data_IF_038608683474
#
_entry.id   IF_038608683474
#
_cell.length_a   1.000
_cell.length_b   1.000
_cell.length_c   1.000
_cell.angle_alpha   90.00
_cell.angle_beta   90.00
_cell.angle_gamma   90.00
#
_symmetry.space_group_name_H-M   'P 1'
#
loop_
_entity.id
_entity.type
_entity.pdbx_description
1 polymer ?
#
# COMPACT_ATOMS: atom_id res chain seq x y z
N UNK A 1 10.45 6.19 -7.83
CA UNK A 1 10.00 5.00 -8.17
C UNK A 1 8.63 4.09 -8.38
N UNK A 2 7.63 4.78 -7.82
CA UNK A 2 6.83 4.68 -8.46
C UNK A 2 6.22 4.83 -9.56
N UNK A 3 5.89 6.55 -9.88
CA UNK A 3 6.44 6.17 -11.31
C UNK A 3 7.00 6.24 -12.52
N UNK A 4 8.23 5.15 -12.03
CA UNK A 4 9.09 4.04 -12.54
C UNK A 4 8.37 2.84 -12.86
N UNK A 5 7.32 2.68 -12.53
CA UNK A 5 6.25 1.23 -11.84
C UNK A 5 5.47 1.49 -13.01
N UNK A 6 5.52 0.34 -14.14
CA UNK A 6 4.54 1.02 -15.17
C UNK A 6 2.83 1.04 -14.86
N UNK A 7 2.74 -0.41 -14.14
CA UNK A 7 1.20 -0.17 -13.29
C UNK A 7 0.98 0.85 -12.25
N UNK A 8 2.05 1.75 -11.40
CA UNK A 8 1.72 2.28 -10.52
C UNK A 8 1.74 3.93 -11.16
N UNK A 9 2.33 3.64 -12.78
CA UNK A 9 2.45 5.00 -13.03
C UNK A 9 0.90 5.21 -14.11
N UNK A 10 0.67 4.63 -14.05
CA UNK A 10 -0.58 4.45 -15.06
C UNK A 10 -1.84 5.15 -13.89
N UNK A 11 -2.12 4.31 -13.15
CA UNK A 11 -3.02 4.74 -12.08
C UNK A 11 -2.91 6.23 -11.14
N UNK A 12 -1.02 6.27 -10.76
CA UNK A 12 -1.38 8.03 -10.64
C UNK A 12 -1.94 8.91 -11.71
N UNK A 13 -1.36 8.80 -13.28
CA UNK A 13 -2.13 9.09 -14.37
C UNK A 13 -3.28 9.86 -14.60
N UNK A 14 -3.99 8.74 -14.17
CA UNK A 14 -5.24 8.59 -14.41
C UNK A 14 -6.04 9.10 -12.72
N UNK A 15 -5.04 9.46 -11.83
CA UNK A 15 -5.82 10.21 -10.53
C UNK A 15 -5.40 11.36 -11.32
N UNK A 16 -4.30 11.89 -11.91
CA UNK A 16 -4.24 13.19 -12.02
C UNK A 16 -5.48 13.91 -13.13
N UNK A 17 -5.62 12.93 -14.02
CA UNK A 17 -6.11 13.41 -15.18
C UNK A 17 -7.86 13.45 -14.89
N UNK A 18 -8.16 13.20 -13.58
CA UNK A 18 -9.65 13.08 -13.50
C UNK A 18 -10.56 12.15 -13.36
N UNK A 19 -9.97 11.29 -14.56
CA UNK A 19 -10.44 10.23 -15.17
C UNK A 19 -11.39 9.42 -14.51
N UNK A 20 -11.45 9.65 -13.26
CA UNK A 20 -11.63 8.79 -11.74
C UNK A 20 -13.24 8.26 -11.69
N UNK A 21 -14.01 8.39 -12.68
CA UNK A 21 -15.63 7.65 -12.88
C UNK A 21 -15.99 6.89 -12.15
N UNK A 22 -15.28 5.92 -11.58
CA UNK A 22 -16.12 4.67 -10.70
C UNK A 22 -14.70 3.96 -10.19
N UNK A 23 -13.60 3.75 -10.01
CA UNK A 23 -12.81 3.50 -8.81
C UNK A 23 -12.28 4.73 -8.19
N UNK A 24 -13.04 5.89 -7.77
CA UNK A 24 -12.77 6.96 -7.19
C UNK A 24 -12.46 7.21 -5.60
N UNK A 25 -12.67 6.35 -4.91
CA UNK A 25 -12.56 6.15 -3.22
C UNK A 25 -11.22 5.30 -3.09
N UNK A 26 -10.61 4.77 -4.17
CA UNK A 26 -9.80 3.23 -3.62
C UNK A 26 -7.77 3.77 -3.27
N UNK A 27 -7.96 4.30 -4.33
CA UNK A 27 -6.46 4.77 -5.14
C UNK A 27 -6.53 6.56 -4.42
N UNK A 28 -5.37 6.75 -3.74
CA UNK A 28 -5.22 8.57 -3.83
C UNK A 28 -3.46 8.81 -3.59
N UNK A 29 -2.94 10.14 -3.88
CA UNK A 29 -1.79 10.36 -3.44
C UNK A 29 -1.85 10.78 -1.94
N UNK A 30 -0.61 10.89 -1.19
CA UNK A 30 -0.69 11.42 0.15
C UNK A 30 0.41 12.64 -0.38
N UNK A 31 0.12 13.34 1.11
CA UNK A 31 0.87 14.78 0.70
C UNK A 31 2.30 14.68 0.12
N UNK A 32 3.02 13.44 0.65
CA UNK A 32 4.89 13.40 0.20
C UNK A 32 4.39 13.00 -1.33
N UNK A 33 3.23 13.05 -2.36
CA UNK A 33 2.99 12.77 -3.53
C UNK A 33 3.18 11.34 -3.47
N UNK A 34 3.36 10.02 -2.41
CA UNK A 34 3.04 8.64 -2.74
C UNK A 34 1.90 8.39 -3.13
N UNK A 35 1.27 7.31 -3.88
CA UNK A 35 0.30 6.06 -4.37
C UNK A 35 0.26 5.39 -2.97
N UNK A 36 -1.45 5.61 -2.85
CA UNK A 36 -1.74 4.84 -1.75
C UNK A 36 -3.20 4.39 -2.06
N UNK A 37 -3.32 3.06 -1.16
CA UNK A 37 -4.74 2.76 -1.15
C UNK A 37 -5.37 2.15 -0.25
N UNK A 38 -6.87 2.51 -0.14
CA UNK A 38 -7.69 2.32 1.11
C UNK A 38 -8.15 1.18 1.14
N UNK A 39 -7.38 0.31 1.78
CA UNK A 39 -8.36 -0.84 2.06
C UNK A 39 -9.48 -1.37 3.38
N UNK A 40 -10.71 -1.37 2.69
CA UNK A 40 -11.43 -2.30 3.98
C UNK A 40 -11.12 -3.52 4.40
N UNK A 41 -10.84 -3.93 5.38
CA UNK A 41 -10.72 -5.37 5.91
C UNK A 41 -12.44 -5.38 6.38
N UNK A 42 -12.51 -6.81 5.75
CA UNK A 42 -13.75 -7.45 6.07
C UNK A 42 -13.70 -7.74 7.75
N UNK A 43 -13.18 -6.98 8.62
CA UNK A 43 -13.56 -6.97 10.09
C UNK A 43 -14.81 -7.11 10.36
N UNK A 44 -14.89 -8.65 11.29
CA UNK A 44 -16.57 -8.07 12.36
C UNK A 44 -16.19 -6.84 13.39
N UNK A 45 -15.04 -6.39 13.19
CA UNK A 45 -14.99 -5.37 14.73
C UNK A 45 -15.48 -4.05 14.09
N UNK A 46 -15.87 -3.53 14.85
CA UNK A 46 -16.44 -1.99 14.23
C UNK A 46 -15.27 -1.22 14.40
N UNK A 47 -14.42 -1.26 15.25
CA UNK A 47 -13.02 -0.43 15.38
C UNK A 47 -12.14 -0.54 14.53
N UNK A 48 -11.95 -1.68 13.86
CA UNK A 48 -10.49 -1.70 12.36
C UNK A 48 -11.25 -0.72 11.35
N UNK A 49 -11.13 0.25 11.16
CA UNK A 49 -11.18 1.36 10.37
C UNK A 49 -10.51 0.83 9.20
N UNK A 50 -11.12 2.24 8.13
CA UNK A 50 -10.02 2.10 6.98
C UNK A 50 -8.64 2.33 6.89
N UNK A 51 -8.39 1.25 6.20
CA UNK A 51 -6.21 1.36 6.16
C UNK A 51 -5.84 2.33 4.97
N UNK A 52 -4.98 3.09 5.15
CA UNK A 52 -4.38 3.85 4.13
C UNK A 52 -3.32 2.92 3.71
N UNK A 53 -2.75 2.42 2.77
CA UNK A 53 -1.74 1.50 2.58
C UNK A 53 -0.96 2.14 1.35
N UNK A 54 0.54 2.20 1.66
CA UNK A 54 1.32 2.68 0.38
C UNK A 54 1.74 1.59 -0.43
N UNK A 55 1.63 1.93 -2.07
CA UNK A 55 1.53 1.07 -2.94
C UNK A 55 3.19 0.73 -3.20
N UNK A 56 3.36 -0.37 -3.17
CA UNK A 56 4.83 -0.58 -3.40
C UNK A 56 5.28 -0.80 -4.85
N UNK A 57 5.98 -0.45 -5.79
CA UNK A 57 6.92 -0.75 -6.44
C UNK A 57 6.77 -1.89 -6.24
N UNK A 58 7.05 -2.67 -7.74
CA UNK A 58 7.97 -3.97 -7.50
C UNK A 58 9.17 -4.31 -7.38
N UNK A 59 9.98 -3.33 -7.84
CA UNK A 59 11.18 -3.33 -7.41
C UNK A 59 11.81 -3.05 -6.15
N UNK A 60 10.97 -2.70 -5.11
CA UNK A 60 10.96 -2.64 -3.53
C UNK A 60 10.55 -3.67 -2.86
N UNK A 61 9.92 -4.62 -3.90
CA UNK A 61 8.82 -6.10 -2.87
C UNK A 61 9.88 -6.71 -1.97
N UNK A 62 11.22 -6.82 -2.46
CA UNK A 62 12.22 -7.66 -1.85
C UNK A 62 13.06 -6.78 -0.54
N UNK A 63 13.03 -6.04 -0.55
CA UNK A 63 13.86 -5.38 0.65
C UNK A 63 13.01 -4.60 1.44
N UNK A 64 11.53 -4.38 1.46
CA UNK A 64 10.52 -4.04 2.06
C UNK A 64 10.35 -5.19 2.90
N UNK A 65 10.10 -6.26 2.74
CA UNK A 65 10.27 -7.97 3.33
C UNK A 65 11.07 -8.19 4.03
N UNK A 66 12.41 -7.53 3.46
CA UNK A 66 13.08 -8.17 4.59
C UNK A 66 13.93 -6.89 5.67
N UNK A 67 13.55 -5.72 5.12
CA UNK A 67 13.15 -4.76 6.77
C UNK A 67 12.43 -5.11 7.19
N UNK A 68 11.07 -5.37 7.14
CA UNK A 68 9.73 -5.85 7.59
C UNK A 68 10.56 -7.42 8.82
N UNK A 69 10.88 -8.09 8.06
CA UNK A 69 11.44 -9.07 8.57
C UNK A 69 12.25 -9.47 9.84
N UNK A 70 13.37 -8.73 9.52
CA UNK A 70 14.59 -8.84 9.54
C UNK A 70 14.80 -7.22 11.33
N UNK A 71 14.26 -6.32 11.39
CA UNK A 71 14.70 -5.01 11.32
C UNK A 71 13.49 -4.71 12.51
N UNK A 72 12.09 -5.44 12.53
CA UNK A 72 10.82 -4.87 13.46
C UNK A 72 10.83 -5.85 14.35
N UNK A 73 11.81 -5.31 15.63
CA UNK A 73 11.55 -6.58 16.57
C UNK A 73 12.06 -8.22 16.85
N UNK A 74 12.82 -8.28 16.08
CA UNK A 74 13.65 -9.90 15.84
C UNK A 74 12.64 -10.52 14.97
N UNK A 75 13.64 -11.10 13.57
CA UNK A 75 13.48 -12.35 13.29
C UNK A 75 11.61 -12.98 13.14
N UNK A 76 10.78 -11.76 12.58
CA UNK A 76 9.36 -12.27 12.46
C UNK A 76 8.75 -13.45 12.06
N UNK A 77 8.12 -14.24 12.62
CA UNK A 77 8.01 -15.22 11.16
C UNK A 77 6.65 -14.81 10.53
N UNK A 78 6.45 -15.73 9.62
CA UNK A 78 5.84 -15.49 8.61
C UNK A 78 4.26 -14.52 8.62
N UNK A 79 3.79 -15.14 9.40
CA UNK A 79 2.53 -14.84 10.09
C UNK A 79 2.47 -13.16 10.63
N UNK A 80 3.63 -12.87 11.08
CA UNK A 80 3.47 -11.19 11.87
C UNK A 80 3.91 -10.39 11.08
N UNK A 81 4.94 -11.32 10.50
CA UNK A 81 5.40 -10.13 8.71
C UNK A 81 4.55 -10.22 8.13
N UNK A 82 3.82 -11.22 7.49
CA UNK A 82 2.34 -10.76 6.58
C UNK A 82 1.43 -10.20 7.11
N UNK A 83 1.26 -9.98 8.32
CA UNK A 83 -0.01 -9.08 8.77
C UNK A 83 0.68 -7.56 8.79
N UNK A 84 2.07 -7.16 9.29
CA UNK A 84 2.43 -6.20 9.48
C UNK A 84 2.42 -5.26 7.63
N UNK A 85 2.90 -6.38 6.85
CA UNK A 85 2.71 -5.62 5.47
C UNK A 85 1.69 -5.46 4.86
N UNK A 86 0.65 -6.25 4.99
CA UNK A 86 -1.21 -5.91 5.31
C UNK A 86 -1.40 -4.82 6.29
N UNK A 87 -0.21 -4.41 7.37
CA UNK A 87 -1.46 -3.09 7.65
C UNK A 87 -0.62 -1.58 7.15
N UNK A 88 0.46 -1.87 6.87
CA UNK A 88 1.39 -0.42 6.07
C UNK A 88 1.07 -0.67 4.25
N UNK A 89 1.20 -1.42 3.73
CA UNK A 89 1.45 -1.87 2.33
C UNK A 89 0.55 -2.48 1.52
N UNK A 90 0.71 -1.98 -0.13
CA UNK A 90 -0.43 -2.87 -0.70
C UNK A 90 0.47 -2.94 -2.00
#
# INVERSE_FOLDING_TARGET
MQRNDPVLSDIIQKINFNEAGLQRQVYFLNEEGLLCHLSKRPSKSPRQGVRKQVCIPHCLKVRILESIHSEYGGHLRFFKTYQRLCENFF
#
